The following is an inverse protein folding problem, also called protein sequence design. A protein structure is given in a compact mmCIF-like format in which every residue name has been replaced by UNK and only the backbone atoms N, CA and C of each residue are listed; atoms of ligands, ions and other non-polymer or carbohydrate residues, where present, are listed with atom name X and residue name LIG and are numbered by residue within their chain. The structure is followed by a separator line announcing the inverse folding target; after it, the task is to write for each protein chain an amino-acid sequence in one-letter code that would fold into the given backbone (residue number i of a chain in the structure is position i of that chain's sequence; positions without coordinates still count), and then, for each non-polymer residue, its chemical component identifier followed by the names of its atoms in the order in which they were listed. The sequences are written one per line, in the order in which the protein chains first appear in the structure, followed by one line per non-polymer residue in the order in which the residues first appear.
data_IF_517683131319
#
_entry.id   IF_517683131319
#
_cell.length_a   1.000
_cell.length_b   1.000
_cell.length_c   1.000
_cell.angle_alpha   90.00
_cell.angle_beta   90.00
_cell.angle_gamma   90.00
#
_symmetry.space_group_name_H-M   'P 1'
#
loop_
_entity.id
_entity.type
_entity.pdbx_description
1 polymer ?
#
# COMPACT_ATOMS: atom_id res chain seq x y z
N UNK A 1 22.48 9.43 4.37
CA UNK A 1 21.56 8.61 5.03
C UNK A 1 21.32 9.36 6.16
N UNK A 2 22.10 9.21 7.06
CA UNK A 2 21.71 9.64 8.42
C UNK A 2 22.21 10.97 8.84
N UNK A 3 22.39 11.65 7.95
CA UNK A 3 23.19 13.04 7.73
C UNK A 3 21.79 13.76 6.99
N UNK A 4 20.81 12.68 6.89
CA UNK A 4 19.54 14.00 6.42
C UNK A 4 19.53 14.49 4.97
N UNK A 5 20.81 14.39 4.03
CA UNK A 5 21.49 14.53 3.14
C UNK A 5 20.95 13.73 2.15
N UNK A 6 20.01 14.25 1.29
CA UNK A 6 19.48 12.48 0.84
C UNK A 6 19.83 12.80 -0.91
N UNK A 7 20.92 11.81 -1.40
CA UNK A 7 20.87 12.01 -2.66
C UNK A 7 20.06 11.65 -3.91
N UNK A 8 19.78 12.75 -4.90
CA UNK A 8 18.57 12.84 -5.92
C UNK A 8 19.36 11.34 -6.58
N UNK A 9 17.90 9.88 -5.58
CA UNK A 9 17.91 8.73 -6.94
C UNK A 9 16.94 9.15 -8.15
N UNK A 10 18.33 8.11 -9.19
CA UNK A 10 17.35 7.78 -10.57
C UNK A 10 16.92 6.60 -11.08
N UNK A 11 15.70 6.53 -10.67
CA UNK A 11 15.31 5.06 -11.23
C UNK A 11 15.13 4.38 -12.21
N UNK A 12 14.92 5.18 -12.93
CA UNK A 12 15.37 4.90 -14.37
C UNK A 12 16.88 4.21 -14.62
N UNK A 13 17.86 4.52 -13.62
CA UNK A 13 18.86 4.20 -13.92
C UNK A 13 19.52 3.12 -12.76
N UNK A 14 19.34 3.32 -11.70
CA UNK A 14 19.83 2.42 -10.51
C UNK A 14 18.71 2.96 -9.38
N UNK A 15 19.16 1.78 -8.48
CA UNK A 15 17.64 2.24 -7.19
C UNK A 15 19.06 1.76 -6.60
N UNK A 16 19.14 2.45 -4.99
CA UNK A 16 20.19 2.64 -4.16
C UNK A 16 20.06 0.90 -3.21
N UNK A 17 21.04 0.72 -2.58
CA UNK A 17 21.32 -0.90 -1.93
C UNK A 17 20.23 -0.39 -0.89
N UNK A 18 20.11 0.63 0.42
CA UNK A 18 18.97 1.05 1.08
C UNK A 18 17.48 0.25 0.41
N UNK A 19 17.20 1.12 -0.75
CA UNK A 19 15.99 0.94 -1.03
C UNK A 19 15.59 -0.45 -1.92
N UNK A 20 16.98 -1.53 -2.79
CA UNK A 20 16.70 -2.33 -3.33
C UNK A 20 16.54 -3.46 -1.65
N UNK A 21 17.12 -3.23 -0.68
CA UNK A 21 16.81 -4.23 0.54
C UNK A 21 15.62 -3.60 1.10
N UNK A 22 14.78 -2.26 1.59
CA UNK A 22 13.42 -2.36 1.63
C UNK A 22 12.42 -2.56 0.57
N UNK A 23 12.65 -2.54 -0.77
CA UNK A 23 12.04 -3.25 -1.62
C UNK A 23 12.05 -4.97 -1.10
N UNK A 24 13.14 -5.53 -1.45
CA UNK A 24 13.11 -6.99 -1.25
C UNK A 24 12.48 -7.45 0.12
N UNK A 25 12.15 -6.52 1.40
CA UNK A 25 11.65 -7.11 2.38
C UNK A 25 10.27 -6.96 2.34
N UNK A 26 9.85 -5.56 1.42
CA UNK A 26 8.36 -5.35 1.71
C UNK A 26 7.66 -6.49 0.95
N UNK A 27 8.36 -6.62 -0.63
CA UNK A 27 7.67 -7.18 -1.43
C UNK A 27 7.79 -8.95 -1.09
N UNK A 28 8.58 -9.60 -0.54
CA UNK A 28 8.64 -10.96 -0.76
C UNK A 28 9.27 -11.44 0.83
N UNK A 29 9.01 -10.68 1.86
CA UNK A 29 8.72 -11.11 3.39
C UNK A 29 7.48 -10.40 3.58
N UNK A 30 7.57 -8.79 4.09
CA UNK A 30 6.26 -8.61 4.43
C UNK A 30 4.87 -8.54 4.05
N UNK A 31 4.45 -8.35 2.50
CA UNK A 31 3.74 -8.95 2.19
C UNK A 31 2.83 -10.53 1.53
N UNK A 32 4.08 -10.86 1.79
CA UNK A 32 3.52 -12.42 2.40
C UNK A 32 3.38 -13.16 3.62
N UNK A 33 4.03 -12.32 4.53
CA UNK A 33 3.60 -12.46 5.93
C UNK A 33 2.47 -11.90 6.39
N UNK A 34 1.97 -10.78 5.74
CA UNK A 34 0.50 -10.33 6.10
C UNK A 34 -0.86 -11.40 4.78
N UNK A 35 -0.05 -11.24 4.34
CA UNK A 35 -1.31 -12.49 3.21
C UNK A 35 -1.37 -13.73 3.82
N UNK A 36 -0.31 -14.32 4.41
CA UNK A 36 -0.74 -15.80 5.22
C UNK A 36 -1.57 -15.29 6.84
N UNK A 37 -0.96 -14.36 7.52
CA UNK A 37 -1.70 -13.93 8.50
C UNK A 37 -3.27 -13.82 8.28
N UNK A 38 -3.31 -12.71 7.76
CA UNK A 38 -4.59 -11.92 7.12
C UNK A 38 -5.30 -12.82 6.71
N UNK A 39 -5.38 -13.92 5.65
CA UNK A 39 -6.09 -15.21 5.53
C UNK A 39 -6.47 -16.08 6.34
N UNK A 40 -5.43 -16.12 7.41
CA UNK A 40 -5.99 -16.59 8.86
C UNK A 40 -6.88 -16.42 9.21
N UNK A 41 -7.05 -15.04 9.45
CA UNK A 41 -8.22 -14.16 10.32
C UNK A 41 -9.42 -13.65 9.41
N UNK A 42 -9.15 -14.58 8.41
CA UNK A 42 -10.27 -14.44 7.39
C UNK A 42 -11.97 -15.08 7.48
N UNK A 43 -12.67 -14.64 7.13
CA UNK A 43 -14.12 -15.76 7.08
C UNK A 43 -13.71 -16.26 6.11
N UNK A 44 -12.97 -16.72 5.11
CA UNK A 44 -12.92 -17.69 4.53
C UNK A 44 -11.81 -19.14 4.58
N UNK A 45 -11.17 -18.81 6.12
CA UNK A 45 -10.92 -19.75 6.60
C UNK A 45 -11.08 -21.40 7.12
N UNK A 46 -11.06 -22.48 6.52
CA UNK A 46 -12.34 -23.47 6.94
C UNK A 46 -11.78 -23.82 8.28
N UNK A 47 -12.97 -23.72 8.90
CA UNK A 47 -13.29 -23.90 10.32
C UNK A 47 -13.01 -25.43 10.60
N UNK A 48 -13.41 -25.71 9.84
CA UNK A 48 -13.82 -27.69 10.32
C UNK A 48 -12.51 -28.54 10.45
N UNK A 49 -11.21 -27.36 9.77
CA UNK A 49 -9.83 -28.56 9.59
C UNK A 49 -9.51 -28.34 10.84
N UNK A 50 -9.63 -28.79 11.77
CA UNK A 50 -9.18 -29.39 13.14
C UNK A 50 -7.99 -29.54 12.83
N UNK A 51 -6.49 -30.51 12.13
CA UNK A 51 -5.49 -30.70 12.04
C UNK A 51 -4.38 -28.97 12.23
N UNK A 52 -5.52 -28.28 10.71
CA UNK A 52 -4.97 -26.99 10.52
C UNK A 52 -4.71 -26.27 11.46
N UNK A 53 -5.88 -26.21 11.89
CA UNK A 53 -6.27 -24.80 13.16
C UNK A 53 -5.33 -25.03 13.98
N UNK A 54 -5.29 -26.13 14.55
CA UNK A 54 -3.91 -26.47 16.10
C UNK A 54 -2.68 -26.50 15.85
N UNK A 55 -2.01 -26.69 14.06
CA UNK A 55 -1.13 -26.43 13.59
C UNK A 55 -0.68 -24.73 13.57
N UNK A 56 -1.69 -24.22 12.92
CA UNK A 56 -1.56 -22.71 13.14
C UNK A 56 -3.15 -21.99 13.52
N UNK A 57 -2.30 -21.51 15.57
CA UNK A 57 -3.57 -21.16 15.74
C UNK A 57 -3.43 -19.63 15.54
N UNK A 58 -5.21 -18.40 15.81
CA UNK A 58 -5.28 -17.52 15.01
C UNK A 58 -4.06 -16.54 16.26
N UNK A 59 -3.82 -17.00 17.35
CA UNK A 59 -3.41 -16.27 18.09
C UNK A 59 -1.75 -15.61 17.48
N UNK A 60 -0.79 -17.35 16.77
CA UNK A 60 0.30 -16.59 16.33
C UNK A 60 -0.23 -15.99 15.06
N UNK A 61 -1.09 -16.07 14.26
CA UNK A 61 -0.99 -15.35 12.94
C UNK A 61 -1.66 -13.94 13.45
N UNK A 62 -2.23 -13.37 14.64
CA UNK A 62 -2.11 -12.36 14.79
C UNK A 62 -0.92 -11.19 16.24
N UNK A 63 -0.61 -11.83 16.33
CA UNK A 63 0.97 -11.87 17.48
C UNK A 63 1.76 -11.76 15.96
N UNK A 64 1.83 -12.00 14.48
CA UNK A 64 2.91 -11.67 13.37
C UNK A 64 2.07 -10.71 12.64
N UNK A 65 0.64 -11.01 12.73
CA UNK A 65 -0.25 -9.81 11.62
C UNK A 65 -0.02 -8.21 12.43
N UNK A 66 0.21 -8.39 13.62
CA UNK A 66 -0.49 -6.78 14.02
C UNK A 66 1.48 -5.75 13.73
N UNK A 67 2.43 -6.69 14.37
CA UNK A 67 3.49 -5.94 13.88
C UNK A 67 4.21 -5.85 12.40
N UNK A 68 3.68 -6.54 11.72
CA UNK A 68 3.77 -6.48 10.28
C UNK A 68 2.84 -5.46 9.67
N UNK A 69 1.47 -4.98 10.05
CA UNK A 69 0.77 -3.68 10.04
C UNK A 69 1.72 -2.73 10.25
N UNK A 70 2.22 -2.64 11.66
CA UNK A 70 2.99 -1.21 12.26
C UNK A 70 4.18 -0.97 11.27
N UNK A 71 4.99 -2.14 10.50
CA UNK A 71 5.66 -2.26 9.74
C UNK A 71 5.79 -1.48 8.44
N UNK A 72 4.57 -1.49 8.07
CA UNK A 72 3.43 -1.46 6.63
C UNK A 72 3.32 0.47 6.77
N UNK A 73 2.51 0.50 8.23
CA UNK A 73 2.29 2.13 8.18
C UNK A 73 3.38 2.96 8.32
N UNK A 74 4.81 2.34 8.87
CA UNK A 74 6.27 3.36 9.31
C UNK A 74 6.65 3.35 7.81
N UNK A 75 6.73 2.33 7.14
CA UNK A 75 7.03 2.03 5.68
C UNK A 75 6.33 3.15 4.50
N UNK A 76 5.33 2.81 4.71
CA UNK A 76 4.46 4.16 3.97
C UNK A 76 4.46 5.28 3.88
N UNK A 77 4.56 6.01 4.91
CA UNK A 77 5.10 7.20 6.16
C UNK A 77 6.43 7.45 5.28
N UNK A 78 7.71 7.17 5.73
CA UNK A 78 8.66 7.15 4.89
C UNK A 78 8.83 7.27 3.51
N UNK A 79 8.17 6.21 2.73
CA UNK A 79 7.91 6.49 1.52
C UNK A 79 7.65 7.65 0.95
N UNK A 80 6.37 7.92 1.50
CA UNK A 80 5.63 9.03 0.93
C UNK A 80 6.28 10.32 0.94
N UNK A 81 6.87 10.63 2.69
CA UNK A 81 7.98 11.68 2.95
C UNK A 81 8.67 11.82 2.04
N UNK A 82 10.13 10.51 1.29
CA UNK A 82 10.74 10.72 0.47
C UNK A 82 10.70 10.84 -0.71
N UNK A 83 9.47 10.55 -1.26
CA UNK A 83 8.94 10.66 -2.84
C UNK A 83 8.39 12.54 -2.81
N UNK A 84 7.77 12.86 -1.35
CA UNK A 84 7.50 14.11 -1.29
C UNK A 84 8.94 15.33 -1.38
N UNK A 85 10.09 14.60 -0.42
CA UNK A 85 11.33 15.84 -0.25
C UNK A 85 12.47 15.89 -1.14
N UNK A 86 12.51 14.84 -1.84
CA UNK A 86 13.35 14.18 -3.15
C UNK A 86 13.10 14.98 -4.65
N UNK A 87 12.21 15.60 -4.58
CA UNK A 87 11.66 16.21 -6.06
C UNK A 87 10.24 15.59 -5.85
N UNK A 88 9.23 15.79 -5.04
CA UNK A 88 7.47 15.31 -5.80
C UNK A 88 6.94 15.36 -7.27
N UNK A 89 6.95 16.32 -8.11
CA UNK A 89 6.70 16.41 -9.50
C UNK A 89 7.26 15.52 -10.15
N UNK A 90 8.68 15.30 -10.09
CA UNK A 90 9.36 14.11 -11.14
C UNK A 90 9.08 12.63 -10.49
N UNK A 91 8.97 12.56 -9.29
CA UNK A 91 8.46 11.39 -8.90
C UNK A 91 7.11 10.94 -8.76
N UNK A 92 6.74 11.90 -9.22
CA UNK A 92 5.39 11.60 -9.51
C UNK A 92 5.08 11.45 -10.77
N UNK A 93 5.72 11.60 -11.57
CA UNK A 93 5.78 11.85 -13.02
C UNK A 93 5.99 10.52 -13.20
N UNK A 94 7.23 10.39 -12.64
CA UNK A 94 7.79 8.82 -12.73
C UNK A 94 6.83 7.65 -12.27
N UNK A 95 6.06 7.44 -11.34
CA UNK A 95 5.44 6.71 -10.69
C UNK A 95 4.04 6.64 -11.37
N UNK A 96 3.59 7.58 -11.73
CA UNK A 96 2.00 7.43 -12.15
C UNK A 96 1.71 8.07 -13.41
N UNK A 97 2.73 8.59 -14.32
CA UNK A 97 2.71 8.86 -16.02
C UNK A 97 3.94 8.29 -16.51
N UNK A 98 4.40 7.18 -15.47
CA UNK A 98 6.03 6.59 -16.71
C UNK A 98 6.68 7.24 -17.50
N UNK A 99 7.08 8.87 -16.90
CA UNK A 99 7.61 10.14 -17.68
C UNK A 99 8.96 9.64 -16.70
N UNK A 100 9.97 10.28 -17.35
CA UNK A 100 11.07 10.78 -16.79
C UNK A 100 12.16 10.96 -17.25
N UNK A 101 13.86 11.72 -17.05
CA UNK A 101 14.67 11.67 -17.80
C UNK A 101 15.46 10.60 -17.02
N UNK A 102 16.97 10.27 -17.70
CA UNK A 102 18.29 9.41 -17.11
C UNK A 102 19.14 10.61 -16.41
N UNK A 103 19.23 12.48 -16.89
CA UNK A 103 19.51 13.02 -16.27
C UNK A 103 19.09 13.18 -14.92
N UNK A 104 20.11 13.06 -14.10
CA UNK A 104 19.85 13.51 -12.77
C UNK A 104 18.91 15.12 -12.75
N UNK A 105 19.48 16.13 -12.98
CA UNK A 105 19.56 17.25 -12.97
C UNK A 105 17.82 17.57 -13.66
N UNK A 106 17.76 17.03 -14.64
CA UNK A 106 16.53 16.85 -15.44
C UNK A 106 14.86 17.29 -14.69
N UNK A 107 14.27 18.64 -15.11
CA UNK A 107 13.05 19.03 -14.15
C UNK A 107 11.79 18.20 -14.59
N UNK A 108 10.80 18.15 -13.51
CA UNK A 108 9.94 17.58 -14.28
C UNK A 108 9.06 18.90 -15.18
N UNK A 109 8.78 17.94 -16.44
CA UNK A 109 8.31 19.42 -17.27
C UNK A 109 7.00 19.35 -17.59
N UNK A 110 5.95 18.53 -16.90
CA UNK A 110 4.54 18.53 -16.61
C UNK A 110 4.14 18.21 -15.68
N UNK A 111 3.07 18.15 -15.50
CA UNK A 111 1.79 17.76 -14.05
C UNK A 111 1.42 16.54 -14.08
N UNK A 112 0.70 15.90 -15.51
CA UNK A 112 0.37 14.61 -15.40
C UNK A 112 0.32 13.50 -14.53
N UNK A 113 1.75 13.59 -13.91
CA UNK A 113 1.53 12.67 -13.14
C UNK A 113 1.12 12.52 -11.21
N UNK A 114 1.09 14.18 -10.98
CA UNK A 114 0.38 14.61 -10.35
C UNK A 114 -1.16 14.76 -10.32
N UNK A 115 -1.70 14.98 -11.57
CA UNK A 115 -3.08 15.13 -11.65
C UNK A 115 -4.05 13.35 -11.92
N UNK A 116 -2.80 12.63 -12.23
CA UNK A 116 -3.18 10.92 -11.70
C UNK A 116 -3.27 10.64 -10.87
N UNK A 117 -2.17 10.98 -9.67
CA UNK A 117 -2.21 10.78 -8.15
C UNK A 117 -3.44 11.08 -7.35
N UNK A 118 -3.80 12.85 -7.83
CA UNK A 118 -4.95 13.03 -7.07
C UNK A 118 -6.21 12.50 -7.64
N UNK A 119 -6.54 12.46 -8.98
CA UNK A 119 -7.49 11.47 -9.56
C UNK A 119 -7.36 10.08 -8.97
N UNK A 120 -6.22 9.63 -8.28
CA UNK A 120 -6.31 8.12 -7.68
C UNK A 120 -6.69 8.03 -6.19
N UNK A 121 -6.20 9.60 -5.41
CA UNK A 121 -6.71 9.70 -4.30
C UNK A 121 -8.48 9.62 -4.42
N UNK A 122 -8.74 10.80 -5.52
CA UNK A 122 -10.28 11.19 -5.15
C UNK A 122 -10.97 9.96 -5.59
N UNK A 123 -11.02 8.72 -6.76
CA UNK A 123 -11.25 7.43 -6.79
C UNK A 123 -11.17 6.57 -5.36
N UNK A 124 -10.59 6.63 -4.71
CA UNK A 124 -10.09 5.71 -3.84
C UNK A 124 -10.95 6.07 -2.73
N UNK A 125 -10.69 7.43 -1.83
CA UNK A 125 -12.32 8.15 -1.19
C UNK A 125 -13.63 8.03 -1.68
N UNK A 126 -13.88 8.29 -2.99
CA UNK A 126 -15.01 7.97 -3.08
C UNK A 126 -15.42 6.36 -2.97
N UNK A 127 -14.35 5.25 -3.44
CA UNK A 127 -14.77 4.34 -3.32
C UNK A 127 -14.92 4.20 -1.31
N UNK A 128 -14.33 4.87 -0.95
CA UNK A 128 -14.36 4.08 0.65
C UNK A 128 -15.66 4.98 1.29
N UNK A 129 -16.44 6.34 1.01
CA UNK A 129 -17.70 6.61 1.11
C UNK A 129 -18.43 6.29 0.39
N UNK A 130 -18.50 5.34 -0.67
CA UNK A 130 -19.53 4.74 -1.29
C UNK A 130 -20.05 3.17 -0.57
N UNK A 131 -19.01 2.52 0.01
CA UNK A 131 -18.77 1.43 0.91
C UNK A 131 -19.21 1.59 2.49
N UNK A 132 -19.99 3.01 2.48
CA UNK A 132 -20.87 2.98 4.15
C UNK A 132 -21.79 2.65 3.56
N UNK A 133 -22.08 1.38 5.03
CA UNK A 133 -23.35 1.42 5.03
C UNK A 133 -24.50 2.33 4.43
N UNK A 134 -24.57 3.72 4.74
CA UNK A 134 -25.47 4.70 4.45
C UNK A 134 -25.85 4.71 2.80
N UNK A 135 -24.56 4.30 2.24
CA UNK A 135 -24.67 4.62 1.02
C UNK A 135 -25.44 2.94 0.35
N UNK A 136 -24.16 2.29 0.51
CA UNK A 136 -24.73 0.95 0.56
C UNK A 136 -26.14 0.00 0.43
N UNK A 137 -26.74 0.16 1.89
CA UNK A 137 -27.78 -0.04 2.50
C UNK A 137 -29.03 0.07 1.58
N UNK A 138 -29.47 1.73 1.42
CA UNK A 138 -30.46 1.49 0.61
C UNK A 138 -30.39 1.08 -0.68
N UNK A 139 -29.33 1.18 -1.91
CA UNK A 139 -29.24 0.04 -2.97
C UNK A 139 -29.54 -1.36 -2.93
N UNK A 140 -28.94 -2.07 -1.79
CA UNK A 140 -29.49 -3.47 -1.24
C UNK A 140 -30.76 -3.69 -1.33
N UNK A 141 -31.46 -2.45 -0.72
CA UNK A 141 -33.20 -2.82 -0.26
C UNK A 141 -33.59 -2.93 -1.95
N UNK A 142 -33.27 -1.94 -2.99
CA UNK A 142 -33.95 -2.49 -3.90
C UNK A 142 -33.86 -3.48 -4.19
N UNK A 143 -33.19 -5.24 -3.59
CA UNK A 143 -32.97 -5.87 -4.59
C UNK A 143 -33.60 -7.29 -3.22
N UNK A 144 -34.44 -6.79 -2.35
CA UNK A 144 -34.70 -7.53 -0.99
C UNK A 144 -34.45 -7.15 0.08
N UNK A 145 -35.09 -7.85 1.29
CA UNK A 145 -34.97 -7.13 2.18
C UNK A 145 -33.65 -7.49 3.06
N UNK A 146 -32.74 -6.12 3.45
CA UNK A 146 -31.82 -6.07 4.33
C UNK A 146 -32.35 -5.77 5.55
N UNK A 147 -31.94 -6.87 6.02
CA UNK A 147 -31.85 -6.40 7.99
C UNK A 147 -30.56 -6.08 8.06
N UNK A 148 -30.23 -4.67 8.62
CA UNK A 148 -29.41 -4.04 9.30
C UNK A 148 -29.05 -4.81 10.54
N UNK A 149 -27.44 -5.35 10.98
CA UNK A 149 -27.17 -5.93 11.68
C UNK A 149 -25.67 -4.95 12.12
#
# INVERSE_FOLDING_TARGET
YVSLDWPTENGWVNYNSLQQLAYFTTIFIAAPVAAITGYRMSALWPKQATKLNELYPVEWARKLHFPTMLYFVVFIAVHVALVLSTGALRNLNHMYAAQGSADPDAYAGNWTGFWLFALSLAVIVGAYVAMRPMVVAPIARLFGNVSGR
#
